data_IF_718466230652
#
_entry.id   IF_718466230652
#
_cell.length_a   1.000
_cell.length_b   1.000
_cell.length_c   1.000
_cell.angle_alpha   90.00
_cell.angle_beta   90.00
_cell.angle_gamma   90.00
#
_symmetry.space_group_name_H-M   'P 1'
#
loop_
_entity.id
_entity.type
_entity.pdbx_description
1 polymer ?
#
# COMPACT_ATOMS: atom_id res chain seq x y z
N UNK A 1 22.25 -20.89 -6.86
CA UNK A 1 21.17 -20.38 -6.83
C UNK A 1 19.64 -20.39 -6.58
N UNK A 2 19.44 -20.23 -5.16
CA UNK A 2 18.05 -21.03 -4.63
C UNK A 2 16.73 -20.52 -6.25
N UNK A 3 16.43 -21.77 -6.33
CA UNK A 3 15.24 -21.37 -7.60
C UNK A 3 13.79 -21.08 -6.63
N UNK A 4 13.35 -19.83 -7.22
CA UNK A 4 12.71 -19.27 -6.79
C UNK A 4 10.99 -20.18 -6.92
N UNK A 5 10.88 -20.71 -5.11
CA UNK A 5 9.77 -21.94 -4.59
C UNK A 5 8.70 -21.64 -5.08
N UNK A 6 8.07 -20.05 -5.63
CA UNK A 6 6.64 -20.13 -6.61
C UNK A 6 6.27 -20.86 -8.00
N UNK A 7 8.01 -20.99 -8.60
CA UNK A 7 7.86 -21.33 -10.03
C UNK A 7 7.42 -22.81 -9.70
N UNK A 8 8.13 -23.40 -8.74
CA UNK A 8 7.97 -24.72 -8.69
C UNK A 8 6.61 -26.10 -8.06
N UNK A 9 6.19 -24.83 -7.44
CA UNK A 9 4.78 -24.95 -7.07
C UNK A 9 3.58 -25.34 -8.27
N UNK A 10 4.17 -24.20 -8.77
CA UNK A 10 3.59 -24.18 -10.32
C UNK A 10 3.25 -25.26 -11.36
N UNK A 11 4.95 -25.49 -11.53
CA UNK A 11 5.39 -26.55 -12.29
C UNK A 11 4.37 -28.22 -11.73
N UNK A 12 4.58 -28.41 -10.33
CA UNK A 12 3.63 -29.61 -10.06
C UNK A 12 2.58 -29.66 -10.26
N UNK A 13 1.79 -28.63 -9.29
CA UNK A 13 0.58 -28.47 -9.65
C UNK A 13 -0.26 -28.80 -11.42
N UNK A 14 0.52 -28.11 -12.39
CA UNK A 14 0.49 -28.49 -13.52
C UNK A 14 0.84 -29.85 -14.45
N UNK A 15 1.83 -30.68 -13.76
CA UNK A 15 2.07 -32.04 -13.78
C UNK A 15 1.16 -32.98 -13.45
N UNK A 16 0.91 -32.54 -12.70
CA UNK A 16 -1.02 -33.14 -11.79
C UNK A 16 -1.91 -33.08 -12.24
N UNK A 17 -2.42 -31.97 -13.22
CA UNK A 17 -3.08 -31.87 -14.49
C UNK A 17 -3.04 -32.66 -15.47
N UNK A 18 -1.30 -32.61 -15.91
CA UNK A 18 -1.61 -33.14 -16.97
C UNK A 18 -1.81 -35.13 -16.75
N UNK A 19 -1.23 -35.29 -16.32
CA UNK A 19 -1.30 -37.21 -15.63
C UNK A 19 -2.50 -36.98 -15.38
N UNK A 20 -3.43 -36.50 -14.96
CA UNK A 20 -5.21 -36.35 -14.65
C UNK A 20 -6.19 -36.60 -16.11
N UNK A 21 -5.15 -35.61 -16.85
CA UNK A 21 -6.02 -35.61 -18.16
C UNK A 21 -5.72 -37.14 -18.95
N UNK A 22 -4.02 -37.64 -18.85
CA UNK A 22 -4.14 -38.75 -19.49
C UNK A 22 -4.67 -40.08 -18.71
N UNK A 23 -5.40 -39.64 -17.77
CA UNK A 23 -6.05 -40.79 -17.21
C UNK A 23 -7.61 -40.88 -17.85
N UNK A 24 -8.06 -39.44 -18.30
CA UNK A 24 -9.19 -39.27 -18.82
C UNK A 24 -9.02 -40.02 -20.60
N UNK A 25 -8.03 -39.44 -21.04
CA UNK A 25 -7.48 -40.24 -22.43
C UNK A 25 -7.51 -41.70 -22.24
N UNK A 26 -7.09 -42.01 -21.51
CA UNK A 26 -6.72 -43.84 -21.87
C UNK A 26 -6.85 -44.30 -20.32
N UNK A 27 -7.59 -44.98 -19.79
CA UNK A 27 -7.81 -45.25 -18.61
C UNK A 27 -7.60 -47.04 -18.09
N UNK A 28 -6.35 -47.07 -18.94
CA UNK A 28 -5.81 -48.12 -19.01
C UNK A 28 -4.43 -47.76 -18.11
N UNK A 29 -3.93 -46.99 -18.43
CA UNK A 29 -2.86 -46.24 -17.64
C UNK A 29 -3.35 -45.71 -16.77
N UNK A 30 -4.27 -45.68 -15.70
CA UNK A 30 -5.12 -44.76 -14.36
C UNK A 30 -4.07 -45.25 -13.03
N UNK A 31 -4.09 -46.71 -13.14
CA UNK A 31 -2.72 -46.86 -11.97
C UNK A 31 -2.02 -46.39 -11.86
N UNK A 32 -1.37 -46.54 -13.29
CA UNK A 32 0.39 -45.35 -13.14
C UNK A 32 0.27 -43.71 -12.89
N UNK A 33 -0.46 -43.77 -13.63
CA UNK A 33 -0.63 -42.57 -13.84
C UNK A 33 -1.23 -41.51 -12.11
N UNK A 34 -2.88 -42.69 -11.61
CA UNK A 34 -2.84 -42.03 -10.40
C UNK A 34 -1.61 -42.13 -9.62
N UNK A 35 -0.71 -43.01 -9.59
CA UNK A 35 0.39 -43.38 -8.32
C UNK A 35 1.30 -41.97 -8.68
N UNK A 36 1.47 -42.10 -10.46
CA UNK A 36 2.05 -40.41 -10.54
C UNK A 36 1.65 -39.19 -9.57
N UNK A 37 0.35 -39.00 -9.69
CA UNK A 37 -0.26 -37.58 -9.16
C UNK A 37 -0.28 -37.83 -7.54
N UNK A 38 -0.93 -38.90 -7.21
CA UNK A 38 -0.31 -39.30 -5.53
C UNK A 38 1.38 -38.82 -4.85
N UNK A 39 2.53 -38.97 -6.00
CA UNK A 39 3.43 -38.70 -5.26
C UNK A 39 3.62 -37.61 -5.33
N UNK A 40 3.24 -36.54 -7.02
CA UNK A 40 3.57 -35.35 -6.62
C UNK A 40 2.99 -34.19 -6.10
N UNK A 41 1.46 -34.48 -5.77
CA UNK A 41 0.49 -34.10 -4.54
C UNK A 41 1.16 -34.34 -3.09
N UNK A 42 1.54 -35.45 -2.50
CA UNK A 42 2.70 -35.34 -1.35
C UNK A 42 3.86 -34.40 -1.19
N UNK A 43 4.43 -34.34 -2.64
CA UNK A 43 5.71 -33.42 -2.77
C UNK A 43 5.16 -31.89 -2.60
N UNK A 44 4.35 -31.74 -3.11
CA UNK A 44 3.23 -30.29 -3.11
C UNK A 44 3.03 -29.69 -1.97
N UNK A 45 2.63 -30.62 -0.75
CA UNK A 45 2.58 -31.12 -0.02
C UNK A 45 3.49 -30.26 1.32
N UNK A 46 4.89 -31.17 0.88
CA UNK A 46 5.86 -30.89 1.79
C UNK A 46 6.30 -29.75 1.81
N UNK A 47 6.40 -28.93 0.08
CA UNK A 47 6.66 -27.50 -0.28
C UNK A 47 6.09 -26.67 0.15
N UNK A 48 4.42 -26.88 0.62
CA UNK A 48 3.68 -26.04 0.79
C UNK A 48 3.88 -25.70 2.17
N UNK A 49 4.34 -26.91 3.08
CA UNK A 49 4.61 -27.05 4.84
C UNK A 49 5.82 -26.21 5.20
N UNK A 50 6.72 -26.11 4.24
CA UNK A 50 7.97 -25.50 3.94
C UNK A 50 8.10 -23.56 3.73
N UNK A 51 6.77 -23.30 2.80
CA UNK A 51 6.60 -21.87 2.87
C UNK A 51 6.02 -21.71 3.77
N UNK A 52 4.72 -22.59 4.35
CA UNK A 52 4.26 -21.70 5.55
C UNK A 52 5.56 -21.64 7.01
N UNK A 53 6.39 -22.66 6.96
CA UNK A 53 6.75 -22.82 7.87
C UNK A 53 8.20 -21.49 8.12
N UNK A 54 8.48 -21.75 6.60
CA UNK A 54 9.49 -20.54 6.96
C UNK A 54 8.89 -18.61 6.65
N UNK A 55 7.31 -18.49 6.30
CA UNK A 55 6.43 -17.48 6.49
C UNK A 55 6.43 -17.46 8.25
N UNK A 56 6.25 -18.37 8.80
CA UNK A 56 6.15 -18.42 10.52
C UNK A 56 7.67 -17.88 11.09
N UNK A 57 8.45 -18.25 10.61
CA UNK A 57 10.04 -17.73 10.58
C UNK A 57 10.22 -16.47 10.82
N UNK A 58 9.57 -15.96 9.26
CA UNK A 58 9.60 -14.31 8.93
C UNK A 58 8.84 -13.43 10.32
N UNK A 59 7.55 -13.85 10.65
CA UNK A 59 7.03 -13.37 11.39
C UNK A 59 7.39 -13.59 12.80
N UNK A 60 8.45 -14.06 13.30
CA UNK A 60 8.31 -14.71 14.66
C UNK A 60 9.92 -13.55 15.00
N UNK A 61 10.53 -12.98 14.80
CA UNK A 61 11.67 -12.00 14.70
C UNK A 61 11.31 -10.98 15.15
N UNK A 62 11.38 -10.29 16.45
CA UNK A 62 10.92 -8.90 17.10
C UNK A 62 11.04 -8.06 16.28
N UNK A 63 10.05 -7.87 15.72
CA UNK A 63 10.31 -5.91 14.92
C UNK A 63 11.21 -5.18 15.89
N UNK A 64 12.26 -4.72 15.04
CA UNK A 64 12.98 -3.92 15.34
C UNK A 64 12.06 -2.87 16.09
N UNK A 65 12.13 -2.32 17.08
CA UNK A 65 11.99 -1.19 17.95
C UNK A 65 11.65 -0.20 16.85
N UNK A 66 9.90 0.46 16.59
CA UNK A 66 9.73 1.28 15.33
C UNK A 66 10.96 2.64 15.31
N UNK A 67 11.73 2.69 14.45
CA UNK A 67 13.16 3.51 14.43
C UNK A 67 11.81 5.00 14.62
N UNK A 68 11.98 5.54 15.43
CA UNK A 68 11.40 6.96 15.86
C UNK A 68 11.24 7.50 14.57
N UNK A 69 10.52 8.15 13.97
CA UNK A 69 10.01 8.42 12.30
C UNK A 69 10.69 9.98 12.97
N UNK A 70 11.27 10.36 12.09
CA UNK A 70 12.11 11.46 11.89
C UNK A 70 11.01 12.87 11.93
N UNK A 71 11.57 13.84 12.56
CA UNK A 71 10.00 14.93 13.16
C UNK A 71 10.23 15.49 11.64
N UNK A 72 8.52 15.74 10.86
CA UNK A 72 8.79 16.68 10.16
C UNK A 72 8.49 17.48 10.23
N UNK A 73 9.23 18.79 9.38
CA UNK A 73 10.14 19.91 9.73
C UNK A 73 9.37 20.61 9.11
N UNK A 74 8.24 20.58 8.05
CA UNK A 74 7.52 21.51 7.50
C UNK A 74 6.89 21.32 6.18
N UNK A 75 6.05 21.70 5.78
CA UNK A 75 5.20 21.52 4.53
C UNK A 75 5.52 22.66 3.67
N UNK A 76 5.45 22.69 1.91
CA UNK A 76 5.30 23.37 1.42
C UNK A 76 4.41 23.43 0.01
N UNK A 77 4.40 24.10 -1.01
CA UNK A 77 4.09 23.52 -2.32
C UNK A 77 5.15 24.14 -3.36
N UNK A 78 5.69 22.38 -4.02
CA UNK A 78 6.53 23.10 -4.96
C UNK A 78 6.39 22.99 -6.36
N UNK A 79 6.60 23.87 -7.48
CA UNK A 79 6.35 23.84 -8.44
C UNK A 79 7.47 22.57 -9.16
N UNK A 80 7.14 21.95 -9.93
CA UNK A 80 7.99 20.43 -10.28
C UNK A 80 8.07 20.31 -12.05
N UNK A 81 8.53 19.48 -12.69
CA UNK A 81 8.71 19.03 -13.87
C UNK A 81 7.13 18.72 -14.60
N UNK A 82 6.62 18.15 -12.99
CA UNK A 82 4.99 17.54 -13.57
C UNK A 82 4.33 17.87 -12.88
N UNK A 83 4.05 19.50 -12.71
CA UNK A 83 3.08 20.37 -11.78
C UNK A 83 3.72 20.29 -10.92
N UNK A 84 2.61 21.04 -10.03
CA UNK A 84 2.31 21.96 -8.39
C UNK A 84 2.47 20.31 -7.15
N UNK A 85 3.00 20.52 -6.44
CA UNK A 85 3.00 19.23 -5.55
C UNK A 85 3.03 19.83 -4.03
N UNK A 86 2.42 19.35 -3.39
CA UNK A 86 3.01 19.00 -1.41
C UNK A 86 4.15 18.41 -1.36
N UNK A 87 5.20 19.19 -0.44
CA UNK A 87 6.15 18.53 -0.32
C UNK A 87 6.05 18.71 1.26
N UNK A 88 6.41 17.32 1.73
CA UNK A 88 7.02 17.04 2.99
C UNK A 88 8.06 17.21 3.48
N UNK A 89 8.91 17.96 4.33
CA UNK A 89 9.85 18.05 4.38
C UNK A 89 10.72 17.63 6.30
N UNK A 90 11.55 16.76 6.07
CA UNK A 90 12.11 15.52 7.54
C UNK A 90 13.03 16.21 7.99
N UNK A 91 13.54 16.08 9.51
CA UNK A 91 15.21 16.86 9.64
C UNK A 91 15.91 15.95 9.15
N UNK A 92 15.94 14.40 8.80
CA UNK A 92 16.59 13.84 8.01
C UNK A 92 18.00 14.44 6.97
N UNK A 93 17.42 15.63 5.88
CA UNK A 93 18.20 15.98 4.74
C UNK A 93 18.00 15.51 3.53
N UNK A 94 17.09 14.36 3.61
CA UNK A 94 16.60 13.39 2.48
C UNK A 94 15.57 14.24 1.76
N UNK A 95 15.45 13.42 0.76
CA UNK A 95 14.42 14.70 -0.26
C UNK A 95 13.02 14.23 0.59
N UNK A 96 12.63 15.00 -0.08
CA UNK A 96 11.30 15.50 0.47
C UNK A 96 9.91 14.76 -0.09
N UNK A 97 9.04 13.94 0.66
CA UNK A 97 7.96 13.57 -0.08
C UNK A 97 7.03 14.33 -0.96
N UNK A 98 6.72 13.92 -1.93
CA UNK A 98 6.26 15.31 -3.07
C UNK A 98 4.78 13.98 -3.25
N UNK A 99 3.73 14.53 -3.16
CA UNK A 99 1.84 14.60 -3.05
C UNK A 99 1.32 15.47 -4.48
N UNK A 100 1.64 14.82 -5.77
CA UNK A 100 0.85 15.98 -7.03
C UNK A 100 -0.07 16.20 -6.25
N UNK A 101 -0.55 17.33 -6.78
CA UNK A 101 -2.26 18.35 -6.65
C UNK A 101 -3.28 17.40 -7.03
N UNK A 102 -3.22 16.70 -8.37
CA UNK A 102 -4.30 16.31 -8.75
C UNK A 102 -4.58 14.54 -7.18
N UNK A 103 -3.54 14.08 -7.32
CA UNK A 103 -3.76 12.95 -6.15
C UNK A 103 -4.11 13.56 -5.02
N UNK A 104 -3.38 14.81 -4.11
CA UNK A 104 -3.93 15.27 -3.05
C UNK A 104 -5.40 15.49 -2.99
N UNK A 105 -6.03 16.34 -4.63
CA UNK A 105 -7.38 15.89 -4.18
C UNK A 105 -8.36 15.44 -4.29
N UNK A 106 -7.83 14.34 -5.00
CA UNK A 106 -8.75 12.40 -4.91
C UNK A 106 -8.64 12.07 -3.34
N UNK A 107 -7.33 12.20 -3.07
CA UNK A 107 -7.23 11.74 -1.39
C UNK A 107 -7.82 12.52 -0.43
N UNK A 108 -8.35 13.58 -1.04
CA UNK A 108 -9.26 14.74 0.05
C UNK A 108 -10.71 14.26 -0.06
N UNK A 109 -11.07 13.72 -1.50
CA UNK A 109 -12.60 13.74 -1.56
C UNK A 109 -12.56 12.12 -1.22
N UNK A 110 -11.69 11.54 -1.36
CA UNK A 110 -11.94 9.70 -0.59
C UNK A 110 -12.20 10.12 0.97
N UNK A 111 -11.57 10.86 1.48
CA UNK A 111 -11.64 11.21 2.96
C UNK A 111 -12.97 11.78 3.21
N UNK A 112 -13.34 12.79 2.19
CA UNK A 112 -14.53 13.52 2.70
C UNK A 112 -15.76 12.95 2.38
N UNK A 113 -15.78 11.36 1.50
CA UNK A 113 -16.75 10.52 1.41
C UNK A 113 -16.81 9.48 2.33
N UNK A 114 -15.54 9.10 2.89
CA UNK A 114 -15.41 8.19 4.53
C UNK A 114 -16.14 8.54 5.08
N UNK A 115 -16.55 7.40 6.07
CA UNK A 115 -17.48 7.24 7.43
C UNK A 115 -16.22 8.31 8.59
N UNK A 116 -16.69 9.21 9.42
CA UNK A 116 -16.38 10.06 10.16
C UNK A 116 -15.18 9.46 11.02
N UNK A 117 -15.26 8.15 11.21
CA UNK A 117 -13.99 7.17 12.12
C UNK A 117 -13.76 6.21 10.36
N UNK A 118 -11.84 6.32 10.00
CA UNK A 118 -11.71 5.71 9.18
C UNK A 118 -9.84 5.17 9.66
N UNK A 119 -9.47 4.20 8.53
CA UNK A 119 -8.23 3.66 8.90
C UNK A 119 -7.63 4.38 7.81
N UNK A 120 -5.80 3.76 7.77
CA UNK A 120 -5.32 4.41 6.48
C UNK A 120 -5.52 3.49 5.32
N UNK A 121 -5.80 2.25 5.40
CA UNK A 121 -5.85 1.15 4.66
C UNK A 121 -7.08 1.40 3.68
N UNK A 122 -8.31 1.98 4.42
CA UNK A 122 -9.71 1.71 3.58
C UNK A 122 -9.51 2.91 2.50
N UNK A 123 -8.76 4.04 3.18
CA UNK A 123 -8.89 5.25 1.95
C UNK A 123 -7.65 4.58 1.22
N UNK A 124 -6.31 4.14 1.31
CA UNK A 124 -5.35 3.51 0.60
C UNK A 124 -6.21 2.69 -0.80
N UNK A 125 -7.15 2.12 -0.43
CA UNK A 125 -7.70 0.88 -1.13
C UNK A 125 -8.66 1.36 -1.71
N UNK A 126 -9.33 2.45 -1.68
CA UNK A 126 -10.42 3.57 -2.30
C UNK A 126 -9.44 4.28 -3.07
N UNK A 127 -8.65 4.72 -3.50
CA UNK A 127 -7.60 5.56 -3.81
C UNK A 127 -7.53 4.37 -5.02
N UNK A 128 -6.92 3.66 -4.47
CA UNK A 128 -6.27 2.73 -6.04
C UNK A 128 -7.47 2.40 -6.72
N UNK A 129 -8.67 2.13 -6.11
CA UNK A 129 -9.61 2.01 -7.00
C UNK A 129 -10.22 2.92 -7.94
N UNK A 130 -10.16 3.94 -7.40
CA UNK A 130 -10.76 4.93 -8.21
C UNK A 130 -9.63 5.51 -9.12
N UNK A 131 -8.36 5.67 -9.40
CA UNK A 131 -7.51 6.04 -9.87
C UNK A 131 -7.39 4.25 -11.07
N UNK A 132 -7.81 3.40 -10.81
CA UNK A 132 -7.05 1.72 -11.17
C UNK A 132 -5.73 1.87 -11.29
N UNK A 133 -4.79 2.78 -11.06
CA UNK A 133 -3.43 2.21 -10.84
C UNK A 133 -2.86 2.07 -9.24
N UNK A 134 -1.51 1.69 -9.30
CA UNK A 134 -1.09 1.62 -7.59
C UNK A 134 -0.19 3.02 -6.81
N UNK A 135 -0.97 3.94 -6.69
CA UNK A 135 -0.12 5.02 -6.42
C UNK A 135 0.03 5.20 -5.00
N UNK A 136 1.56 5.43 -5.08
CA UNK A 136 2.52 5.32 -3.50
C UNK A 136 2.25 5.56 -2.40
N UNK A 137 2.38 4.68 -1.30
CA UNK A 137 1.58 4.64 -0.10
C UNK A 137 2.41 5.97 0.38
N UNK A 138 3.18 6.68 0.28
CA UNK A 138 4.03 7.40 1.24
C UNK A 138 2.96 9.14 0.24
N UNK A 139 2.37 8.74 -0.64
CA UNK A 139 1.57 10.07 -1.07
C UNK A 139 0.48 10.36 -0.02
N UNK A 140 -0.03 9.15 0.10
CA UNK A 140 -1.78 8.86 0.98
C UNK A 140 -1.23 9.48 2.48
N UNK A 141 0.17 9.20 2.72
CA UNK A 141 0.54 9.52 4.55
C UNK A 141 0.76 11.03 4.26
N UNK A 142 1.62 11.41 3.08
CA UNK A 142 1.63 12.89 3.43
C UNK A 142 0.51 13.32 3.15
N UNK A 143 -0.28 13.42 2.29
CA UNK A 143 -1.70 14.09 2.83
C UNK A 143 -2.33 13.99 3.76
N UNK A 144 -2.48 12.84 4.53
CA UNK A 144 -3.36 12.72 5.33
C UNK A 144 -2.14 13.36 6.83
N UNK A 145 -1.32 13.63 7.11
CA UNK A 145 0.04 14.10 7.87
C UNK A 145 0.08 15.41 7.91
N UNK A 146 -0.08 15.93 6.69
CA UNK A 146 -0.54 17.33 6.51
C UNK A 146 -1.94 17.56 6.72
N UNK A 147 -3.07 17.27 6.44
CA UNK A 147 -5.04 17.34 7.32
C UNK A 147 -4.68 17.61 8.34
N UNK A 148 -3.90 16.27 8.83
CA UNK A 148 -3.43 16.69 11.02
C UNK A 148 -2.93 17.94 11.29
N UNK A 149 -1.68 17.97 10.61
CA UNK A 149 -1.57 19.39 10.52
C UNK A 149 -2.01 20.39 10.61
N UNK A 150 -2.93 20.58 9.84
CA UNK A 150 -3.72 21.91 9.35
C UNK A 150 -5.19 21.69 10.50
N UNK A 151 -5.49 20.64 11.04
CA UNK A 151 -6.22 20.63 12.34
C UNK A 151 -7.57 19.95 10.98
N UNK A 152 -7.72 19.48 9.97
CA UNK A 152 -8.84 19.00 9.22
C UNK A 152 -9.16 17.29 9.70
N UNK A 153 -7.93 16.61 10.27
CA UNK A 153 -8.03 15.41 10.44
C UNK A 153 -7.96 15.37 12.38
N UNK A 154 -8.20 14.72 12.67
CA UNK A 154 -7.49 14.08 14.01
C UNK A 154 -7.20 12.65 14.04
N UNK A 155 -5.70 12.30 14.93
CA UNK A 155 -5.68 10.62 14.64
C UNK A 155 -5.73 10.48 16.42
N UNK A 156 -6.40 9.00 16.10
CA UNK A 156 -6.48 8.51 17.77
C UNK A 156 -6.59 6.98 17.24
N UNK A 157 -5.21 6.76 18.84
CA UNK A 157 -5.25 5.36 17.91
C UNK A 157 -4.43 4.75 16.64
N UNK A 158 -5.39 4.44 16.13
CA UNK A 158 -5.19 3.26 14.73
C UNK A 158 -6.41 3.81 13.71
N UNK A 159 -6.83 4.95 14.11
CA UNK A 159 -7.94 5.96 13.10
C UNK A 159 -7.74 7.51 13.08
N UNK A 160 -7.92 7.44 12.12
CA UNK A 160 -8.61 9.43 11.91
C UNK A 160 -10.03 9.49 12.03
N UNK A 161 -10.42 10.73 12.05
CA UNK A 161 -11.65 11.59 12.45
C UNK A 161 -11.93 12.67 11.79
N UNK A 162 -12.72 12.48 11.19
CA UNK A 162 -12.91 14.09 10.24
C UNK A 162 -14.52 14.39 10.86
N UNK A 163 -14.52 15.33 12.20
CA UNK A 163 -15.29 15.84 13.11
C UNK A 163 -15.77 16.57 11.58
N UNK A 164 -15.58 17.20 11.21
CA UNK A 164 -16.33 18.37 10.03
C UNK A 164 -16.41 17.92 8.72
N UNK A 165 -16.74 16.83 8.43
CA UNK A 165 -17.32 16.15 7.33
C UNK A 165 -18.12 16.91 6.54
N UNK A 166 -19.16 17.74 6.82
CA UNK A 166 -20.14 18.47 5.72
C UNK A 166 -19.37 19.73 5.02
N UNK A 167 -18.19 20.30 5.83
CA UNK A 167 -17.10 21.48 5.23
C UNK A 167 -15.86 20.70 5.20
N UNK A 168 -15.63 19.26 5.44
CA UNK A 168 -14.19 19.09 4.83
C UNK A 168 -13.52 19.55 3.91
N UNK A 169 -14.34 19.32 2.50
CA UNK A 169 -13.95 19.29 1.09
C UNK A 169 -13.37 21.18 1.44
N UNK A 170 -14.10 21.71 1.86
CA UNK A 170 -13.71 23.19 1.77
C UNK A 170 -12.30 23.57 3.04
N UNK A 171 -12.60 23.01 4.00
CA UNK A 171 -11.09 23.34 5.04
C UNK A 171 -9.87 22.61 3.76
N UNK A 172 -9.70 21.47 3.44
CA UNK A 172 -8.81 20.20 2.71
C UNK A 172 -8.73 21.79 1.74
N UNK A 173 -9.20 22.30 0.69
CA UNK A 173 -9.36 23.26 -0.20
C UNK A 173 -8.40 24.28 0.71
N UNK A 174 -9.19 25.19 1.68
CA UNK A 174 -8.23 26.28 2.02
C UNK A 174 -7.10 25.53 2.64
N UNK A 175 -6.81 24.62 3.44
CA UNK A 175 -5.17 24.46 3.76
C UNK A 175 -4.33 24.15 2.67
N UNK A 176 -4.37 23.91 1.50
CA UNK A 176 -3.79 23.76 0.23
C UNK A 176 -3.56 25.22 -0.31
N UNK A 177 -4.64 25.77 -1.11
CA UNK A 177 -4.60 27.43 -0.71
C UNK A 177 -4.09 28.30 -0.03
N UNK A 178 -3.82 28.16 1.20
CA UNK A 178 -3.16 28.88 2.35
C UNK A 178 -1.77 28.42 2.09
N UNK A 179 -1.39 27.18 2.13
CA UNK A 179 0.08 26.66 2.21
C UNK A 179 0.65 27.18 0.31
N UNK A 180 -0.17 27.31 -0.13
CA UNK A 180 0.73 28.01 -1.46
C UNK A 180 0.80 29.27 -1.34
N UNK A 181 0.02 30.25 -0.77
CA UNK A 181 -0.11 31.35 -0.41
C UNK A 181 1.20 31.51 0.26
N UNK A 182 1.49 31.14 1.12
CA UNK A 182 2.58 31.11 2.34
C UNK A 182 3.57 30.46 1.32
N UNK A 183 4.26 29.88 0.90
CA UNK A 183 4.88 29.08 -0.23
C UNK A 183 5.27 30.50 -1.26
N UNK A 184 5.00 30.96 -2.09
CA UNK A 184 4.43 31.97 -2.67
C UNK A 184 4.83 33.51 -2.39
N UNK A 185 4.64 33.58 -1.11
CA UNK A 185 5.26 34.65 -0.37
C UNK A 185 6.62 34.63 0.40
N UNK A 186 7.49 33.33 0.19
CA UNK A 186 8.97 33.28 0.58
C UNK A 186 8.68 32.79 2.14
N UNK A 187 7.54 32.79 2.82
CA UNK A 187 7.19 32.90 4.24
C UNK A 187 7.60 31.62 4.62
N UNK A 188 7.62 30.42 3.73
CA UNK A 188 8.30 28.79 3.82
C UNK A 188 8.94 28.41 3.01
N UNK A 189 10.38 28.33 2.95
CA UNK A 189 11.25 27.96 2.20
C UNK A 189 10.51 26.39 1.07
N UNK A 190 10.76 26.75 -0.28
CA UNK A 190 10.27 25.42 -1.55
C UNK A 190 11.40 24.51 -0.93
#
# INVERSE_FOLDING_TARGET
MPVRPARRLHETAKLIREHADRIADDPSRAVAEARMIRRLAEDLDEELDYEIRQAERRGGLPRSKPKQAKAVVGYCIEQGRYGIALSEHRSSGAAPFRCPKPVYELIAEVINDAPESFRFNDVYEEVRTRTGEDVPDYQVRVTIRFLIHHGAIKHYKAKFINEQKRSFRRIAKDAWDNLQRQTEAGQIPA
#
